data_IF_340032242884
#
_entry.id   IF_340032242884
#
_cell.length_a   1.000
_cell.length_b   1.000
_cell.length_c   1.000
_cell.angle_alpha   90.00
_cell.angle_beta   90.00
_cell.angle_gamma   90.00
#
_symmetry.space_group_name_H-M   'P 1'
#
loop_
_entity.id
_entity.type
_entity.pdbx_description
1 polymer ?
#
# COMPACT_ATOMS: atom_id res chain seq x y z
N UNK A 1 -7.51 17.85 15.29
CA UNK A 1 -8.71 17.63 14.20
C UNK A 1 -9.95 17.95 14.36
N UNK A 2 -10.29 18.23 16.03
CA UNK A 2 -11.70 18.76 16.25
C UNK A 2 -11.07 20.38 16.86
N UNK A 3 -11.22 21.19 16.14
CA UNK A 3 -10.97 22.48 16.31
C UNK A 3 -12.52 23.74 16.71
N UNK A 4 -12.58 24.57 17.95
CA UNK A 4 -13.95 24.97 17.88
C UNK A 4 -14.17 26.37 16.92
N UNK A 5 -15.10 26.14 16.44
CA UNK A 5 -15.74 27.10 15.42
C UNK A 5 -15.68 26.28 13.89
N UNK A 6 -14.98 25.14 14.08
CA UNK A 6 -14.92 24.56 12.66
C UNK A 6 -17.06 23.46 12.93
N UNK A 7 -17.18 24.18 11.85
CA UNK A 7 -18.82 23.22 11.52
C UNK A 7 -18.58 22.08 11.14
N UNK A 8 -19.06 20.78 11.78
CA UNK A 8 -18.96 19.49 11.77
C UNK A 8 -19.84 19.30 11.23
N UNK A 9 -20.39 17.92 9.83
CA UNK A 9 -21.47 17.11 9.93
C UNK A 9 -21.79 16.09 9.84
N UNK A 10 -20.54 15.59 10.92
CA UNK A 10 -20.38 14.31 11.17
C UNK A 10 -20.62 14.62 13.06
N UNK A 11 -21.36 13.37 13.46
CA UNK A 11 -21.46 13.20 14.92
C UNK A 11 -20.46 12.56 15.64
N UNK A 12 -19.51 13.06 16.47
CA UNK A 12 -18.26 12.79 17.18
C UNK A 12 -18.22 11.94 17.71
N UNK A 13 -19.23 11.21 18.30
CA UNK A 13 -20.06 9.65 19.00
C UNK A 13 -19.58 8.67 17.90
N UNK A 14 -19.79 9.14 16.43
CA UNK A 14 -19.70 7.87 15.35
C UNK A 14 -18.03 7.94 14.89
N UNK A 15 -17.44 9.10 15.01
CA UNK A 15 -15.92 8.63 15.44
C UNK A 15 -15.56 7.43 16.43
N UNK A 16 -15.18 6.18 15.92
CA UNK A 16 -14.91 5.22 16.55
C UNK A 16 -13.12 4.63 16.12
N UNK A 17 -12.93 4.00 17.00
CA UNK A 17 -11.31 3.88 17.41
C UNK A 17 -11.28 2.39 16.51
N UNK A 18 -10.32 2.31 14.99
CA UNK A 18 -10.60 0.78 14.32
C UNK A 18 -9.56 -0.04 14.92
N UNK A 19 -8.73 -0.28 16.25
CA UNK A 19 -8.16 -0.69 17.14
C UNK A 19 -6.85 -1.26 16.24
N UNK A 20 -6.32 -0.51 15.49
CA UNK A 20 -5.35 -1.22 14.50
C UNK A 20 -4.07 0.15 15.41
N UNK A 21 -3.32 0.02 16.21
CA UNK A 21 -1.96 1.06 16.68
C UNK A 21 -1.60 1.64 15.58
N UNK A 22 -0.79 2.54 15.92
CA UNK A 22 -0.03 3.77 14.88
C UNK A 22 1.02 2.92 14.55
N UNK A 23 1.77 2.77 13.23
CA UNK A 23 2.41 1.68 13.08
C UNK A 23 2.03 0.10 12.81
N UNK A 24 0.99 0.17 13.36
CA UNK A 24 0.23 -1.67 13.57
C UNK A 24 0.42 -2.21 11.97
N UNK A 25 0.44 -1.73 11.13
CA UNK A 25 0.36 -2.53 9.72
C UNK A 25 1.65 -1.46 8.97
N UNK A 26 2.50 -2.28 9.50
CA UNK A 26 3.88 -1.82 8.81
C UNK A 26 3.67 -1.59 6.62
N UNK A 27 4.10 -0.58 6.69
CA UNK A 27 4.62 -0.52 5.33
C UNK A 27 5.78 -0.85 4.63
N UNK A 28 5.49 -1.68 3.15
CA UNK A 28 6.58 -2.05 2.21
C UNK A 28 7.57 -0.83 1.79
N UNK A 29 9.02 -0.66 2.37
CA UNK A 29 9.82 0.13 1.84
C UNK A 29 11.15 -0.78 1.41
N UNK A 30 11.44 -0.17 0.03
CA UNK A 30 12.14 -0.61 -1.14
C UNK A 30 12.13 -2.29 -1.24
N UNK A 31 11.36 -2.90 -1.12
CA UNK A 31 10.93 -4.35 -1.00
C UNK A 31 11.60 -5.05 -2.09
N UNK A 32 12.33 -6.26 -1.30
CA UNK A 32 13.60 -6.96 -2.52
C UNK A 32 12.15 -7.24 -3.61
N UNK A 33 12.97 -7.56 -4.94
CA UNK A 33 12.49 -7.75 -6.04
C UNK A 33 12.73 -9.21 -6.39
N UNK A 34 12.01 -10.46 -6.95
CA UNK A 34 12.18 -11.40 -7.87
C UNK A 34 11.91 -10.99 -9.57
N UNK A 35 12.38 -11.46 -10.13
CA UNK A 35 11.91 -12.05 -11.25
C UNK A 35 10.47 -12.61 -11.59
N UNK A 36 10.24 -12.57 -12.80
CA UNK A 36 8.09 -13.02 -12.20
C UNK A 36 8.62 -14.97 -12.51
N UNK A 37 9.44 -15.45 -13.30
CA UNK A 37 9.74 -16.98 -13.73
C UNK A 37 10.17 -17.41 -11.79
N UNK A 38 10.53 -16.58 -11.08
CA UNK A 38 11.14 -16.61 -9.74
C UNK A 38 9.86 -16.68 -8.65
N UNK A 39 9.15 -16.07 -8.94
CA UNK A 39 8.06 -15.88 -8.07
C UNK A 39 6.81 -17.04 -7.66
N UNK A 40 7.14 -18.02 -7.65
CA UNK A 40 6.10 -19.62 -7.35
C UNK A 40 5.54 -19.46 -6.39
N UNK A 41 5.27 -18.49 -5.37
CA UNK A 41 4.18 -18.57 -4.29
C UNK A 41 3.11 -17.49 -5.28
N UNK A 42 3.23 -17.07 -6.26
CA UNK A 42 2.06 -16.67 -7.15
C UNK A 42 1.48 -17.74 -8.18
N UNK A 43 0.14 -17.97 -7.93
CA UNK A 43 -0.63 -18.60 -8.99
C UNK A 43 -1.10 -17.83 -10.17
N UNK A 44 -1.48 -18.50 -11.27
CA UNK A 44 -1.59 -17.87 -12.33
C UNK A 44 -2.81 -17.12 -12.41
N UNK A 45 -3.81 -17.10 -11.35
CA UNK A 45 -5.06 -16.31 -11.11
C UNK A 45 -4.84 -15.23 -9.99
N UNK A 46 -3.66 -15.24 -9.53
CA UNK A 46 -3.29 -13.97 -8.04
C UNK A 46 -3.07 -12.59 -9.01
N UNK A 47 -4.00 -11.81 -8.17
CA UNK A 47 -3.44 -10.47 -8.54
C UNK A 47 -2.71 -9.76 -7.99
N UNK A 48 -2.11 -8.83 -9.15
CA UNK A 48 -1.00 -7.81 -8.63
C UNK A 48 -1.55 -6.73 -9.42
N UNK A 49 -0.69 -5.78 -9.04
CA UNK A 49 -0.77 -4.22 -9.56
C UNK A 49 0.32 -3.80 -9.88
N UNK A 50 0.41 -3.59 -11.53
CA UNK A 50 1.17 -3.41 -12.58
C UNK A 50 1.72 -2.04 -12.53
N UNK A 51 3.01 -1.62 -12.13
CA UNK A 51 3.36 -0.18 -12.35
C UNK A 51 4.18 -0.32 -13.15
N UNK A 52 4.75 0.79 -14.16
CA UNK A 52 5.40 0.75 -15.21
C UNK A 52 5.91 2.78 -15.78
N UNK A 53 6.82 2.67 -15.58
CA UNK A 53 7.63 4.27 -15.13
C UNK A 53 8.49 4.33 -15.93
N UNK A 54 9.42 5.12 -16.92
CA UNK A 54 10.43 5.18 -17.59
C UNK A 54 11.31 3.85 -18.13
N UNK A 55 10.18 2.48 -18.72
CA UNK A 55 10.67 1.39 -18.88
C UNK A 55 11.18 0.59 -17.72
N UNK A 56 11.22 0.85 -17.07
CA UNK A 56 11.02 -0.35 -16.01
C UNK A 56 9.39 -0.92 -15.46
N UNK A 57 9.74 -1.80 -15.34
CA UNK A 57 8.52 -2.55 -14.79
C UNK A 57 8.25 -3.81 -13.71
N UNK A 58 7.07 -3.32 -12.66
CA UNK A 58 6.84 -4.30 -11.94
C UNK A 58 5.68 -4.41 -11.33
N UNK A 59 5.44 -5.81 -10.46
CA UNK A 59 4.77 -6.24 -10.38
C UNK A 59 4.38 -6.28 -8.74
N UNK A 60 3.28 -5.71 -8.15
CA UNK A 60 2.90 -6.16 -6.35
C UNK A 60 1.84 -6.58 -5.87
N UNK A 61 2.51 -8.30 -5.95
CA UNK A 61 1.50 -8.42 -5.94
C UNK A 61 0.33 -8.29 -4.38
N UNK A 62 -1.22 -8.60 -4.83
CA UNK A 62 -2.38 -8.04 -3.71
C UNK A 62 -2.16 -8.87 -2.34
N UNK A 63 -1.58 -10.32 -2.39
CA UNK A 63 -1.46 -10.87 -1.43
C UNK A 63 -0.17 -10.53 -0.73
N UNK A 64 0.80 -10.04 -1.19
CA UNK A 64 1.54 -9.21 -0.40
C UNK A 64 1.16 -8.06 -0.13
N UNK A 65 0.72 -6.94 -0.71
CA UNK A 65 0.40 -5.43 -0.03
C UNK A 65 -0.93 -5.75 0.90
N UNK A 66 -1.74 -6.58 0.85
CA UNK A 66 -2.95 -6.99 1.70
C UNK A 66 -2.41 -6.73 2.83
N UNK A 67 -1.28 -7.41 3.28
CA UNK A 67 -1.37 -7.53 5.34
C UNK A 67 -0.05 -5.91 5.80
N UNK A 68 -0.22 -5.35 4.39
CA UNK A 68 0.77 -4.01 4.53
C UNK A 68 0.41 -2.59 4.10
N UNK A 69 -0.82 -2.87 3.19
CA UNK A 69 -1.63 -1.58 2.52
C UNK A 69 -0.86 -0.52 1.97
N UNK A 70 0.42 -0.50 1.94
CA UNK A 70 1.12 1.11 1.18
C UNK A 70 2.60 -0.22 0.61
N UNK A 71 3.20 0.31 -0.11
CA UNK A 71 4.69 0.11 -0.30
C UNK A 71 5.07 1.52 -0.98
N UNK A 72 6.24 1.90 -0.64
CA UNK A 72 7.16 3.00 -0.89
C UNK A 72 8.48 2.56 -1.77
N UNK A 73 8.24 2.46 -2.72
CA UNK A 73 9.87 2.26 -3.45
C UNK A 73 10.08 3.10 -4.81
N UNK A 74 11.36 2.79 -5.37
CA UNK A 74 11.78 3.72 -6.34
C UNK A 74 11.37 2.73 -7.51
N UNK A 75 11.03 3.31 -8.86
CA UNK A 75 11.04 2.81 -9.74
C UNK A 75 11.39 3.47 -11.25
N UNK A 76 12.01 2.87 -12.18
CA UNK A 76 12.72 3.46 -13.72
C UNK A 76 13.05 5.29 -12.72
N UNK A 77 13.67 5.06 -11.70
CA UNK A 77 14.45 6.68 -11.08
C UNK A 77 13.39 7.83 -10.45
N UNK A 78 12.03 7.20 -10.14
CA UNK A 78 10.85 8.35 -9.84
C UNK A 78 10.65 7.18 -8.11
N UNK A 79 10.24 7.95 -7.26
CA UNK A 79 9.84 7.55 -5.54
C UNK A 79 8.13 7.38 -5.78
N UNK A 80 7.30 6.34 -5.53
CA UNK A 80 6.41 5.70 -5.45
C UNK A 80 5.56 6.18 -4.27
N UNK A 81 4.85 5.82 -3.96
CA UNK A 81 3.47 5.41 -2.62
C UNK A 81 2.45 4.85 -3.39
N UNK A 82 2.72 2.99 -3.38
CA UNK A 82 1.18 2.76 -3.94
C UNK A 82 0.45 2.42 -2.61
N UNK A 83 -0.47 2.74 -2.58
CA UNK A 83 -1.79 2.10 -1.38
C UNK A 83 -2.72 1.33 -2.31
N UNK A 84 -3.21 0.56 -1.47
CA UNK A 84 -4.46 -0.30 -1.51
C UNK A 84 -5.16 -0.58 -0.84
#
# INVERSE_FOLDING_TARGET
>A
FFYDGVKTNIRLEEAVWGGVPKDGIPDLVNPPVVPGNQASYLGATDRVFGVSINGEHRAYPLRVLNPHEMANDVLGGEPISLAY
#
